data_IF_028948046525
#
_entry.id   IF_028948046525
#
_cell.length_a   1.000
_cell.length_b   1.000
_cell.length_c   1.000
_cell.angle_alpha   90.00
_cell.angle_beta   90.00
_cell.angle_gamma   90.00
#
_symmetry.space_group_name_H-M   'P 1'
#
loop_
_entity.id
_entity.type
_entity.pdbx_description
1 polymer ?
#
# COMPACT_ATOMS: atom_id res chain seq x y z
N UNK A 1 -22.09 -21.26 -18.11
CA UNK A 1 -22.59 -20.45 -16.73
C UNK A 1 -21.49 -20.49 -15.91
N UNK A 2 -20.39 -19.80 -15.50
CA UNK A 2 -19.97 -19.69 -14.55
C UNK A 2 -20.52 -20.14 -13.23
N UNK A 3 -19.95 -20.82 -12.74
CA UNK A 3 -20.65 -21.62 -11.29
C UNK A 3 -20.33 -20.29 -10.42
N UNK A 4 -21.33 -19.64 -9.72
CA UNK A 4 -21.23 -18.80 -9.10
C UNK A 4 -20.01 -19.04 -7.91
N UNK A 5 -19.27 -20.24 -7.26
CA UNK A 5 -18.46 -20.17 -6.86
C UNK A 5 -17.01 -20.36 -7.95
N UNK A 6 -17.09 -20.27 -8.84
CA UNK A 6 -15.74 -19.44 -9.52
C UNK A 6 -15.78 -17.72 -9.88
N UNK A 7 -16.87 -17.33 -9.84
CA UNK A 7 -17.20 -16.31 -9.89
C UNK A 7 -16.44 -15.57 -8.36
N UNK A 8 -17.10 -15.89 -6.95
CA UNK A 8 -17.01 -16.06 -6.02
C UNK A 8 -15.14 -15.97 -5.96
N UNK A 9 -14.57 -16.81 -6.39
CA UNK A 9 -13.03 -16.97 -5.81
C UNK A 9 -12.34 -16.27 -6.87
N UNK A 10 -12.75 -15.93 -7.71
CA UNK A 10 -12.42 -14.60 -8.67
C UNK A 10 -12.28 -13.04 -8.21
N UNK A 11 -13.46 -12.83 -7.24
CA UNK A 11 -13.45 -11.79 -7.11
C UNK A 11 -12.79 -11.81 -5.56
N UNK A 12 -12.67 -13.27 -4.53
CA UNK A 12 -11.61 -13.16 -3.45
C UNK A 12 -10.00 -12.79 -4.15
N UNK A 13 -9.47 -13.15 -5.37
CA UNK A 13 -8.36 -13.12 -5.71
C UNK A 13 -7.93 -11.87 -5.97
N UNK A 14 -9.20 -11.18 -6.58
CA UNK A 14 -8.99 -9.99 -7.31
C UNK A 14 -8.63 -8.60 -6.48
N UNK A 15 -9.26 -9.20 -5.07
CA UNK A 15 -9.39 -7.94 -4.13
C UNK A 15 -8.75 -8.05 -3.48
N UNK A 16 -7.89 -9.72 -3.05
CA UNK A 16 -6.56 -10.11 -2.51
C UNK A 16 -5.26 -9.57 -3.49
N UNK A 17 -5.22 -9.43 -4.71
CA UNK A 17 -4.29 -8.95 -5.56
C UNK A 17 -4.59 -7.46 -5.07
N UNK A 18 -5.19 -6.70 -5.32
CA UNK A 18 -5.47 -5.28 -4.78
C UNK A 18 -4.43 -5.04 -4.15
N UNK A 19 -4.87 -5.43 -2.52
CA UNK A 19 -4.27 -5.39 -1.29
C UNK A 19 -2.95 -5.78 -1.10
N UNK A 20 -2.09 -7.01 -2.24
CA UNK A 20 -0.89 -6.91 -1.91
C UNK A 20 -0.10 -6.19 -3.00
N UNK A 21 -1.04 -5.47 -4.09
CA UNK A 21 -0.31 -5.08 -5.24
C UNK A 21 -0.10 -3.49 -4.04
N UNK A 22 -1.12 -2.84 -3.37
CA UNK A 22 -1.02 -1.68 -2.51
C UNK A 22 -0.07 -1.80 -1.77
N UNK A 23 -0.10 -2.57 -0.58
CA UNK A 23 1.35 -3.03 0.41
C UNK A 23 3.01 -2.76 -0.52
N UNK A 24 2.98 -3.76 -1.65
CA UNK A 24 4.32 -3.59 -2.18
C UNK A 24 4.67 -2.29 -2.87
N UNK A 25 3.16 -1.50 -3.26
CA UNK A 25 3.59 -0.01 -3.89
C UNK A 25 4.38 0.91 -2.70
N UNK A 26 3.34 0.89 -1.52
CA UNK A 26 3.88 1.45 -0.33
C UNK A 26 4.83 1.31 -0.15
N UNK A 27 5.53 -0.02 0.17
CA UNK A 27 7.09 -0.23 0.69
C UNK A 27 8.22 0.38 -0.91
N UNK A 28 7.42 0.21 -2.00
CA UNK A 28 8.62 0.98 -3.29
C UNK A 28 8.78 2.43 -2.63
N UNK A 29 7.42 2.74 -2.78
CA UNK A 29 7.34 4.60 -1.93
C UNK A 29 8.29 4.40 -1.11
N UNK A 30 8.19 3.83 -0.04
CA UNK A 30 9.63 3.82 1.04
C UNK A 30 10.84 3.82 0.60
N UNK A 31 11.54 3.12 -0.26
CA UNK A 31 12.24 3.56 -1.15
C UNK A 31 12.65 4.41 -2.28
N UNK A 32 11.69 4.67 -2.50
CA UNK A 32 11.86 6.19 -3.87
C UNK A 32 11.94 7.82 -2.72
N UNK A 33 11.31 7.50 -1.61
CA UNK A 33 11.40 8.46 -0.30
C UNK A 33 12.49 8.48 0.23
N UNK A 34 13.45 7.49 0.60
CA UNK A 34 14.30 7.52 1.18
C UNK A 34 15.23 8.02 -0.07
N UNK A 35 15.44 7.76 -1.19
CA UNK A 35 16.24 7.76 -2.44
C UNK A 35 16.45 9.08 -3.06
N UNK A 36 15.74 9.82 -2.62
CA UNK A 36 14.97 11.02 -3.38
C UNK A 36 14.90 12.11 -1.75
N UNK A 37 15.31 11.76 -0.96
CA UNK A 37 15.15 12.88 0.08
C UNK A 37 13.97 13.68 0.61
N UNK A 38 13.23 12.51 0.17
CA UNK A 38 11.73 13.47 0.22
C UNK A 38 11.51 14.02 2.50
N UNK A 39 12.28 13.78 3.24
CA UNK A 39 12.57 14.43 4.04
C UNK A 39 13.28 15.71 4.25
N UNK A 40 14.43 15.77 3.67
CA UNK A 40 14.81 17.15 3.15
C UNK A 40 14.18 17.92 2.06
N UNK A 41 13.27 17.33 1.23
CA UNK A 41 12.66 18.18 -0.42
C UNK A 41 11.76 18.77 0.20
N UNK A 42 11.72 20.14 0.06
CA UNK A 42 10.87 20.96 0.47
C UNK A 42 9.47 21.26 -0.68
N UNK A 43 9.55 20.21 -1.56
CA UNK A 43 8.59 20.03 -2.58
C UNK A 43 7.21 19.31 -1.94
N UNK A 44 7.31 18.62 -1.45
CA UNK A 44 6.56 17.84 -0.34
C UNK A 44 5.82 18.70 0.52
N UNK A 45 6.43 19.43 1.06
CA UNK A 45 6.28 20.60 2.35
C UNK A 45 5.36 21.79 1.67
N UNK A 46 5.13 22.11 0.26
CA UNK A 46 4.78 22.45 -0.42
C UNK A 46 2.91 22.35 -0.46
N UNK A 47 2.10 23.68 0.16
CA UNK A 47 0.25 23.48 0.04
C UNK A 47 0.35 22.31 -0.94
N UNK A 48 -0.32 21.33 -0.34
CA UNK A 48 -0.81 20.51 -1.88
C UNK A 48 -2.24 21.16 -2.20
N UNK A 49 -2.95 20.63 -3.02
CA UNK A 49 -3.51 21.40 -4.04
C UNK A 49 -4.71 20.83 -4.45
N UNK A 50 -5.53 20.91 -5.07
CA UNK A 50 -6.92 19.78 -5.10
C UNK A 50 -7.19 18.79 -4.25
N UNK A 51 -7.48 17.71 -5.03
CA UNK A 51 -7.78 16.67 -3.92
C UNK A 51 -7.42 16.65 -2.96
N UNK A 52 -5.59 16.80 -3.04
CA UNK A 52 -4.95 16.34 -1.75
C UNK A 52 -4.94 17.70 -0.85
N UNK A 53 -5.28 18.63 -0.66
CA UNK A 53 -5.84 20.19 0.35
C UNK A 53 -5.21 19.72 1.18
N UNK A 54 -4.87 19.88 2.31
CA UNK A 54 -4.54 20.00 3.53
C UNK A 54 -3.94 18.50 3.96
N UNK A 55 -3.37 17.71 3.25
CA UNK A 55 -2.63 16.47 3.38
C UNK A 55 -0.99 17.25 3.71
N UNK A 56 -0.59 16.50 4.71
CA UNK A 56 0.19 16.96 5.16
C UNK A 56 2.46 16.03 4.69
N UNK A 57 2.89 16.06 4.42
CA UNK A 57 3.72 15.74 4.82
C UNK A 57 4.04 14.57 5.51
N UNK A 58 3.63 14.90 6.80
CA UNK A 58 3.63 13.81 8.01
C UNK A 58 2.14 12.90 7.76
N UNK A 59 1.42 13.17 7.21
CA UNK A 59 0.42 12.10 6.93
C UNK A 59 0.79 11.22 6.00
N UNK A 60 1.75 11.65 4.60
CA UNK A 60 2.40 10.95 3.59
C UNK A 60 2.90 10.36 4.56
N UNK A 61 4.51 10.07 4.93
CA UNK A 61 4.97 9.61 5.68
C UNK A 61 4.67 8.42 6.60
N UNK A 62 3.63 9.07 7.52
CA UNK A 62 3.01 7.74 8.12
C UNK A 62 2.42 6.74 7.50
N UNK A 63 1.42 7.20 6.31
CA UNK A 63 0.92 6.12 5.72
C UNK A 63 1.97 5.26 5.10
N UNK A 64 2.96 5.79 3.98
CA UNK A 64 4.52 5.07 3.43
C UNK A 64 5.18 4.65 4.39
N UNK A 65 5.53 4.96 5.86
CA UNK A 65 6.33 4.11 6.69
C UNK A 65 5.82 3.46 7.68
N UNK A 66 4.88 4.24 8.60
CA UNK A 66 4.51 3.41 9.77
C UNK A 66 3.38 2.30 9.53
N UNK A 67 2.27 2.78 8.46
CA UNK A 67 1.43 1.97 8.23
C UNK A 67 1.44 0.67 7.30
N UNK A 68 3.04 0.94 5.89
CA UNK A 68 3.25 -0.11 5.23
C UNK A 68 4.20 -1.13 6.24
N UNK A 69 4.90 -0.56 6.82
CA UNK A 69 5.57 -1.54 8.13
C UNK A 69 4.90 -1.94 9.10
N UNK A 70 3.93 -1.71 9.49
CA UNK A 70 2.93 -2.55 9.98
C UNK A 70 2.08 -3.51 9.54
N UNK A 71 1.37 -2.97 8.38
CA UNK A 71 0.78 -4.22 7.55
C UNK A 71 1.89 -5.19 7.00
N UNK A 72 3.47 -5.10 6.59
CA UNK A 72 4.33 -6.19 6.32
C UNK A 72 4.63 -6.97 7.46
N UNK A 73 4.49 -6.30 8.93
CA UNK A 73 4.76 -7.51 9.65
C UNK A 73 3.90 -8.11 10.48
N UNK A 74 2.17 -7.81 10.45
CA UNK A 74 1.35 -8.53 10.34
C UNK A 74 1.08 -9.55 8.93
N UNK A 75 1.14 -9.13 7.90
CA UNK A 75 1.68 -10.27 6.85
C UNK A 75 2.69 -11.07 7.03
N UNK A 76 3.76 -11.17 7.83
CA UNK A 76 4.82 -11.86 8.35
C UNK A 76 4.31 -12.74 9.66
N UNK A 77 3.14 -12.41 10.25
CA UNK A 77 2.57 -13.60 11.24
C UNK A 77 1.89 -14.55 11.06
N UNK A 78 2.23 -14.43 9.48
CA UNK A 78 1.61 -15.88 8.77
C UNK A 78 0.61 -15.42 7.54
N UNK A 79 -0.23 -14.55 7.26
CA UNK A 79 -0.87 -13.96 6.59
C UNK A 79 -0.49 -13.44 4.97
N UNK A 80 0.69 -13.67 5.21
CA UNK A 80 1.25 -13.72 3.56
C UNK A 80 1.16 -14.44 2.81
N UNK A 81 1.59 -15.99 4.13
CA UNK A 81 1.37 -17.16 3.14
C UNK A 81 -0.06 -17.57 2.60
N UNK A 82 -1.23 -16.68 3.58
CA UNK A 82 -2.46 -17.05 2.79
C UNK A 82 -3.02 -16.29 1.50
N UNK A 83 -2.70 -14.98 1.65
CA UNK A 83 -2.52 -14.51 0.44
C UNK A 83 -1.81 -15.42 -0.87
N UNK A 84 -0.84 -15.18 -0.50
CA UNK A 84 0.22 -16.23 -1.57
C UNK A 84 -0.46 -17.10 -2.23
N UNK A 85 -1.50 -18.09 -1.35
CA UNK A 85 -2.41 -19.54 -2.27
C UNK A 85 -2.87 -19.20 -3.20
N UNK A 86 -3.60 -18.04 -3.21
CA UNK A 86 -4.92 -17.42 -3.89
C UNK A 86 -3.91 -16.42 -4.47
N UNK A 87 -3.19 -15.64 -4.79
CA UNK A 87 -2.86 -15.07 -5.65
C UNK A 87 -3.20 -15.09 -7.30
#
# INVERSE_FOLDING_TARGET
>A
MANRQEDYISLVRDANRKIWEGINTLVGLQREWNALDYNGTPGLATPTEGENEGITKADVGAVTFDTANALVALLATGYATNMAKIL
#
